data_IF_790561708131
#
_entry.id   IF_790561708131
#
_cell.length_a   1.000
_cell.length_b   1.000
_cell.length_c   1.000
_cell.angle_alpha   90.00
_cell.angle_beta   90.00
_cell.angle_gamma   90.00
#
_symmetry.space_group_name_H-M   'P 1'
#
loop_
_entity.id
_entity.type
_entity.pdbx_description
1 polymer ?
#
# COMPACT_ATOMS: atom_id res chain seq x y z
N UNK A 1 35.38 -11.26 12.45
CA UNK A 1 35.79 -11.51 11.05
C UNK A 1 37.14 -12.38 11.19
N UNK A 2 37.10 -13.56 10.10
CA UNK A 2 38.29 -14.11 9.70
C UNK A 2 39.14 -13.07 8.98
N UNK A 3 40.27 -13.42 9.14
CA UNK A 3 41.35 -11.97 9.06
C UNK A 3 41.28 -11.52 7.06
N UNK A 4 40.97 -12.56 6.56
CA UNK A 4 40.74 -12.50 4.96
C UNK A 4 39.40 -11.73 4.32
N UNK A 5 38.56 -12.05 5.00
CA UNK A 5 37.26 -11.06 5.10
C UNK A 5 37.16 -10.15 5.69
N UNK A 6 38.11 -9.65 6.67
CA UNK A 6 38.25 -8.16 7.03
C UNK A 6 39.32 -7.63 5.83
N UNK A 7 40.36 -8.57 5.54
CA UNK A 7 40.85 -7.61 4.01
C UNK A 7 40.33 -7.06 2.98
N UNK A 8 39.09 -8.38 2.87
CA UNK A 8 38.52 -7.83 1.15
C UNK A 8 37.34 -6.58 1.59
N UNK A 9 36.96 -6.34 2.67
CA UNK A 9 36.28 -5.30 3.37
C UNK A 9 36.59 -3.91 3.23
N UNK A 10 38.62 -4.34 4.02
CA UNK A 10 39.02 -3.16 4.41
C UNK A 10 39.64 -2.40 3.03
N UNK A 11 39.92 -3.25 2.20
CA UNK A 11 40.14 -2.86 0.21
C UNK A 11 39.70 -2.81 -0.56
N UNK A 12 38.30 -3.09 -0.04
CA UNK A 12 37.13 -2.92 -1.09
C UNK A 12 36.74 -1.39 -1.29
N UNK A 13 37.16 -1.04 -3.08
CA UNK A 13 36.83 0.28 -3.15
C UNK A 13 35.21 0.63 -3.06
N UNK A 14 35.11 1.57 -2.19
CA UNK A 14 33.72 2.51 -2.21
C UNK A 14 33.47 3.73 -3.31
N UNK A 15 33.10 3.31 -4.08
CA UNK A 15 32.51 4.84 -5.11
C UNK A 15 31.39 5.47 -4.68
N UNK A 16 31.45 7.01 -4.35
CA UNK A 16 30.21 8.11 -3.66
C UNK A 16 30.50 8.99 -4.79
N UNK A 17 28.98 8.88 -5.21
CA UNK A 17 28.95 9.38 -6.52
C UNK A 17 27.36 11.14 -5.30
N UNK A 18 28.12 12.05 -5.33
CA UNK A 18 27.41 12.95 -4.93
C UNK A 18 26.41 14.04 -5.72
N UNK A 19 25.31 13.74 -5.63
CA UNK A 19 24.32 14.74 -6.91
C UNK A 19 24.05 16.06 -6.20
N UNK A 20 24.17 17.07 -6.36
CA UNK A 20 23.58 18.22 -5.61
C UNK A 20 22.26 18.61 -6.95
N UNK A 21 21.33 19.01 -6.12
CA UNK A 21 19.77 18.96 -7.03
C UNK A 21 19.72 21.07 -6.45
N UNK A 22 20.22 21.75 -7.31
CA UNK A 22 19.91 23.27 -6.70
C UNK A 22 18.14 22.93 -6.65
N UNK A 23 17.48 22.57 -7.16
CA UNK A 23 16.03 23.02 -6.94
C UNK A 23 15.35 21.55 -6.06
N UNK A 24 15.26 22.28 -4.63
CA UNK A 24 14.69 21.35 -3.78
C UNK A 24 13.13 20.59 -3.76
N UNK A 25 12.31 21.48 -4.56
CA UNK A 25 11.30 21.21 -5.15
C UNK A 25 11.15 20.08 -6.38
N UNK A 26 12.37 19.84 -7.07
CA UNK A 26 12.37 18.45 -8.18
C UNK A 26 12.96 17.76 -8.04
N UNK A 27 13.83 17.50 -6.24
CA UNK A 27 14.45 16.45 -5.85
C UNK A 27 14.29 15.33 -6.06
N UNK A 28 12.73 15.26 -5.58
CA UNK A 28 12.16 13.95 -5.53
C UNK A 28 11.69 13.45 -7.02
N UNK A 29 12.13 14.39 -7.76
CA UNK A 29 11.40 13.84 -9.63
C UNK A 29 12.94 13.36 -9.82
N UNK A 30 14.05 14.12 -9.57
CA UNK A 30 15.18 13.93 -10.32
C UNK A 30 15.89 12.90 -9.59
N UNK A 31 15.67 12.23 -8.28
CA UNK A 31 16.03 11.16 -7.73
C UNK A 31 15.40 9.89 -8.06
N UNK A 32 14.50 10.24 -8.62
CA UNK A 32 13.59 8.88 -9.25
C UNK A 32 13.78 8.88 -10.54
N UNK A 33 14.39 9.71 -11.34
CA UNK A 33 15.20 9.68 -12.88
C UNK A 33 16.13 8.59 -12.51
N UNK A 34 17.05 9.45 -11.69
CA UNK A 34 17.93 8.71 -11.58
C UNK A 34 18.64 7.44 -10.98
N UNK A 35 17.35 7.14 -10.38
CA UNK A 35 17.39 5.62 -9.95
C UNK A 35 16.83 4.47 -10.84
N UNK A 36 15.83 5.39 -12.00
CA UNK A 36 15.09 4.12 -13.21
C UNK A 36 16.29 4.80 -14.18
N UNK A 37 17.05 5.16 -14.10
CA UNK A 37 18.13 4.96 -15.03
C UNK A 37 19.52 4.37 -14.62
N UNK A 38 19.49 4.18 -13.19
CA UNK A 38 20.71 3.35 -12.57
C UNK A 38 20.33 1.91 -12.39
N UNK A 39 18.84 1.83 -12.45
CA UNK A 39 18.22 0.31 -12.43
C UNK A 39 18.49 -0.23 -13.44
N UNK A 40 18.91 0.30 -14.75
CA UNK A 40 18.95 0.06 -16.07
C UNK A 40 19.88 -0.97 -16.46
N UNK A 41 21.11 -0.99 -15.37
CA UNK A 41 22.34 -1.26 -15.35
C UNK A 41 22.44 -2.95 -14.62
N UNK A 42 21.40 -2.96 -14.43
CA UNK A 42 21.41 -3.57 -12.87
C UNK A 42 20.47 -4.58 -12.63
N UNK A 43 20.29 -5.36 -11.50
CA UNK A 43 18.86 -6.16 -10.87
C UNK A 43 17.94 -4.71 -10.72
N UNK A 44 16.68 -4.95 -11.56
CA UNK A 44 15.53 -3.94 -11.75
C UNK A 44 15.09 -4.02 -10.55
N UNK A 45 15.04 -3.14 -9.64
CA UNK A 45 13.98 -2.73 -8.02
C UNK A 45 12.77 -2.33 -8.29
N UNK A 46 11.99 -3.04 -7.68
CA UNK A 46 10.59 -2.85 -7.71
C UNK A 46 9.99 -1.29 -7.58
N UNK A 47 9.08 -0.54 -7.97
CA UNK A 47 8.83 -0.07 -7.71
C UNK A 47 8.50 0.40 -5.98
N UNK A 48 8.41 -0.31 -5.00
CA UNK A 48 8.50 -0.05 -4.01
C UNK A 48 9.99 0.33 -3.25
N UNK A 49 10.52 -0.77 -3.75
CA UNK A 49 12.04 -1.00 -3.42
C UNK A 49 12.44 0.55 -3.92
N UNK A 50 12.37 1.30 -5.09
CA UNK A 50 12.94 2.77 -5.40
C UNK A 50 12.16 3.46 -4.51
N UNK A 51 10.77 3.47 -4.04
CA UNK A 51 10.26 4.52 -3.07
C UNK A 51 11.56 4.31 -1.41
N UNK A 52 11.60 3.19 -1.24
CA UNK A 52 12.19 3.37 -0.06
C UNK A 52 13.50 4.25 0.15
N UNK A 53 14.19 4.01 -1.19
CA UNK A 53 15.52 4.37 -1.31
C UNK A 53 15.54 5.84 -1.91
N UNK A 54 14.06 6.59 -2.07
CA UNK A 54 13.72 7.63 -2.40
C UNK A 54 13.23 8.52 -1.06
N UNK A 55 12.35 7.87 -0.04
CA UNK A 55 11.55 9.00 0.74
C UNK A 55 11.67 8.03 1.34
N UNK A 56 12.93 8.78 2.70
CA UNK A 56 13.31 7.89 3.71
C UNK A 56 13.13 9.07 4.72
N UNK A 57 11.91 8.45 5.76
CA UNK A 57 10.96 9.72 6.66
C UNK A 57 10.52 8.77 7.68
N UNK A 58 10.16 9.41 8.68
CA UNK A 58 9.51 8.61 9.88
C UNK A 58 8.40 7.89 9.53
N UNK A 59 7.65 8.09 8.97
CA UNK A 59 6.57 7.29 8.48
C UNK A 59 6.76 5.95 7.82
N UNK A 60 8.16 6.58 6.79
CA UNK A 60 8.46 5.00 6.12
C UNK A 60 8.84 3.90 6.97
N UNK A 61 9.58 4.55 8.39
CA UNK A 61 10.24 3.81 9.09
C UNK A 61 9.26 2.90 10.45
N UNK A 62 7.99 3.50 10.22
CA UNK A 62 7.11 3.14 11.38
C UNK A 62 6.32 2.34 10.47
N UNK A 63 6.22 2.18 8.92
CA UNK A 63 5.09 1.65 8.12
C UNK A 63 6.33 0.36 7.99
N UNK A 64 7.64 0.31 7.60
CA UNK A 64 8.33 -1.33 7.91
C UNK A 64 8.57 -1.70 8.75
N UNK A 65 8.35 -0.66 10.04
CA UNK A 65 8.09 -1.83 11.57
C UNK A 65 6.86 -2.22 11.68
N UNK A 66 5.89 -1.46 11.15
CA UNK A 66 4.76 -2.42 11.13
C UNK A 66 4.78 -3.12 10.26
N UNK A 67 5.14 -3.57 8.96
CA UNK A 67 5.25 -4.34 8.15
C UNK A 67 6.04 -6.20 8.66
N UNK A 68 6.94 -5.70 9.32
CA UNK A 68 7.78 -6.73 9.88
C UNK A 68 7.40 -7.43 11.25
N UNK A 69 7.02 -6.58 11.87
CA UNK A 69 6.09 -6.94 13.39
C UNK A 69 5.00 -7.51 13.55
N UNK A 70 4.14 -6.96 12.86
CA UNK A 70 2.63 -6.95 13.09
C UNK A 70 2.30 -8.40 12.91
N UNK A 71 1.98 -9.40 13.92
CA UNK A 71 1.56 -10.55 13.87
C UNK A 71 -0.08 -10.66 12.94
N UNK A 72 -0.63 -10.24 13.37
CA UNK A 72 -1.82 -10.29 12.67
C UNK A 72 -1.39 -9.77 10.78
N UNK A 73 -0.81 -8.43 10.93
CA UNK A 73 -0.71 -8.62 9.20
C UNK A 73 0.54 -10.20 8.62
N UNK A 74 1.54 -9.96 9.44
CA UNK A 74 2.14 -11.37 8.65
C UNK A 74 1.50 -12.74 8.31
N UNK A 75 0.48 -13.06 9.64
CA UNK A 75 -0.51 -14.24 9.82
C UNK A 75 -1.19 -14.22 8.04
N UNK A 76 -1.98 -12.76 8.21
CA UNK A 76 -2.85 -12.57 6.88
C UNK A 76 -1.81 -13.14 5.25
N UNK A 77 -0.70 -12.15 5.65
CA UNK A 77 0.20 -12.12 4.26
C UNK A 77 1.39 -13.27 3.82
N UNK A 78 1.63 -13.68 5.37
CA UNK A 78 3.09 -14.82 5.23
C UNK A 78 4.46 -14.58 5.53
N UNK A 79 5.42 -14.58 4.74
CA UNK A 79 6.44 -13.99 4.79
C UNK A 79 6.86 -13.00 4.05
N UNK A 80 7.71 -12.00 4.73
CA UNK A 80 8.19 -10.79 3.58
C UNK A 80 8.29 -11.03 2.31
N UNK A 81 7.57 -10.48 1.25
CA UNK A 81 7.92 -10.44 0.34
C UNK A 81 9.29 -9.74 -0.50
N UNK A 82 9.77 -10.99 -1.61
CA UNK A 82 11.41 -10.28 -1.78
C UNK A 82 11.29 -8.65 -2.58
N UNK A 83 10.37 -8.87 -3.03
CA UNK A 83 9.73 -7.31 -3.89
C UNK A 83 9.16 -6.30 -3.39
N UNK A 84 9.17 -6.15 -1.70
CA UNK A 84 8.29 -5.53 -1.25
C UNK A 84 6.51 -5.38 -1.37
N UNK A 85 5.95 -6.51 -2.30
CA UNK A 85 4.69 -6.56 -2.63
C UNK A 85 3.48 -6.50 -0.86
N UNK A 86 3.85 -6.75 -0.21
CA UNK A 86 3.51 -6.93 1.28
C UNK A 86 3.62 -5.26 1.68
N UNK A 87 4.81 -4.38 1.99
CA UNK A 87 4.97 -3.31 2.30
C UNK A 87 3.96 -1.99 0.79
N UNK A 88 4.37 -2.12 0.07
CA UNK A 88 3.39 -1.56 -1.14
C UNK A 88 1.82 -1.92 -1.26
N UNK A 89 1.44 -3.05 -0.42
CA UNK A 89 0.03 -2.98 -0.11
C UNK A 89 -0.22 -2.11 1.31
N UNK A 90 0.38 -2.21 1.92
CA UNK A 90 0.40 -1.80 3.40
C UNK A 90 0.57 -0.02 2.90
N UNK A 91 1.35 0.71 2.20
CA UNK A 91 1.25 1.77 1.43
C UNK A 91 0.13 2.01 0.97
N UNK A 92 -0.58 1.44 0.01
CA UNK A 92 -1.60 1.14 -0.83
C UNK A 92 -2.75 1.90 0.39
N UNK A 93 -2.97 1.27 1.25
CA UNK A 93 -4.10 1.11 1.94
C UNK A 93 -4.30 2.55 2.78
N UNK A 94 -3.03 3.01 3.42
CA UNK A 94 -2.51 4.48 3.38
C UNK A 94 -2.48 5.38 3.14
N UNK A 95 -2.06 5.59 1.31
CA UNK A 95 -2.87 6.62 0.52
C UNK A 95 -4.40 6.37 0.22
N UNK A 96 -4.99 5.08 0.19
CA UNK A 96 -6.20 5.23 -0.19
C UNK A 96 -7.14 5.63 0.95
N UNK A 97 -6.73 5.35 1.98
CA UNK A 97 -7.27 5.96 3.67
C UNK A 97 -6.93 7.89 2.76
N UNK A 98 -6.35 8.22 2.42
CA UNK A 98 -6.25 9.95 2.50
C UNK A 98 -6.80 10.13 1.35
N UNK A 99 -6.84 9.54 0.27
CA UNK A 99 -7.24 10.24 -0.97
C UNK A 99 -8.87 9.70 -1.23
N UNK A 100 -9.22 8.23 -0.39
CA UNK A 100 -10.81 7.81 -1.12
C UNK A 100 -11.43 8.82 -0.64
N UNK A 101 -12.74 8.91 -0.96
CA UNK A 101 -14.15 9.62 -0.48
C UNK A 101 -15.46 9.01 -0.41
N UNK A 102 -16.16 9.50 -0.27
CA UNK A 102 -17.35 9.13 -0.71
C UNK A 102 -17.97 10.30 -0.95
N UNK A 103 -18.95 10.14 -1.67
CA UNK A 103 -19.72 11.35 -2.55
C UNK A 103 -20.91 10.86 -2.93
N UNK A 104 -21.72 11.40 -1.58
CA UNK A 104 -23.71 11.31 -2.05
C UNK A 104 -23.78 11.62 -3.48
N UNK A 105 -24.95 10.93 -4.32
CA UNK A 105 -25.51 10.80 -5.40
C UNK A 105 -27.08 10.98 -4.85
N UNK A 106 -27.97 11.74 -5.60
CA UNK A 106 -29.73 11.90 -5.67
C UNK A 106 -29.96 10.36 -5.08
N UNK A 107 -29.81 9.26 -5.73
CA UNK A 107 -30.00 7.92 -5.50
C UNK A 107 -29.43 6.93 -4.80
N UNK A 108 -27.75 7.41 -4.86
CA UNK A 108 -26.96 6.25 -4.42
C UNK A 108 -25.50 6.99 -3.95
N UNK A 109 -24.57 6.44 -3.77
CA UNK A 109 -23.25 7.28 -3.30
C UNK A 109 -22.00 6.45 -4.31
N UNK A 110 -21.58 7.29 -4.30
CA UNK A 110 -19.88 6.73 -4.78
C UNK A 110 -18.63 6.71 -4.40
N UNK A 111 -17.75 5.78 -4.26
CA UNK A 111 -16.65 6.17 -4.34
C UNK A 111 -15.56 6.62 -5.41
N UNK A 112 -14.60 7.78 -4.57
CA UNK A 112 -14.05 8.70 -5.84
C UNK A 112 -12.30 8.56 -5.03
N UNK A 113 -11.43 8.61 -5.90
CA UNK A 113 -10.26 8.70 -5.10
C UNK A 113 -9.28 10.45 -5.56
N UNK A 114 -9.81 10.90 -5.07
CA UNK A 114 -9.30 12.81 -5.53
C UNK A 114 -7.97 12.59 -6.28
N UNK A 115 -7.89 13.42 -7.57
CA UNK A 115 -7.13 13.72 -8.44
C UNK A 115 -6.32 12.27 -8.95
N UNK A 116 -6.88 11.04 -8.85
CA UNK A 116 -6.64 9.72 -9.38
C UNK A 116 -6.67 9.82 -11.12
N UNK A 117 -5.24 9.45 -11.52
CA UNK A 117 -5.31 9.19 -13.15
C UNK A 117 -4.72 7.52 -13.58
N UNK A 118 -6.00 6.71 -12.81
CA UNK A 118 -5.82 5.23 -13.12
C UNK A 118 -3.97 4.94 -13.01
N UNK A 119 -3.04 5.54 -11.97
CA UNK A 119 -2.05 4.95 -12.16
C UNK A 119 -2.07 4.79 -10.15
N UNK A 120 -1.86 3.79 -9.82
CA UNK A 120 -1.26 3.56 -8.62
C UNK A 120 0.07 3.49 -8.00
N UNK A 121 0.97 3.49 -9.32
CA UNK A 121 2.38 4.20 -8.82
C UNK A 121 2.31 5.90 -8.64
N UNK A 122 1.84 6.60 -9.66
CA UNK A 122 1.98 7.93 -9.45
C UNK A 122 0.81 8.16 -7.99
N UNK A 123 -0.18 7.48 -7.73
CA UNK A 123 -0.68 7.98 -6.42
C UNK A 123 -0.20 7.53 -5.18
N UNK A 124 0.69 6.37 -5.70
CA UNK A 124 1.57 5.77 -4.32
C UNK A 124 3.27 6.96 -3.76
N UNK A 125 3.58 7.59 -5.14
CA UNK A 125 4.58 8.82 -5.55
C UNK A 125 4.22 9.91 -4.33
N UNK A 126 2.78 10.16 -4.87
CA UNK A 126 2.60 11.66 -4.35
C UNK A 126 2.15 11.36 -2.62
N UNK A 127 1.66 10.12 -2.04
CA UNK A 127 1.29 9.90 -1.44
C UNK A 127 2.54 10.08 -0.07
N UNK A 128 3.97 9.12 -0.76
CA UNK A 128 5.49 9.35 -0.75
C UNK A 128 5.88 10.64 -0.23
N UNK A 129 5.81 11.30 -1.11
CA UNK A 129 6.12 12.29 -1.14
C UNK A 129 5.09 13.85 -0.16
N UNK A 130 4.16 13.41 0.48
CA UNK A 130 3.24 14.25 1.00
C UNK A 130 3.84 13.28 2.68
N UNK A 131 3.74 12.38 2.92
CA UNK A 131 4.62 11.40 3.99
C UNK A 131 5.60 12.09 4.22
N UNK A 132 7.04 12.56 3.81
CA UNK A 132 8.19 12.82 4.04
C UNK A 132 7.65 13.79 5.00
N UNK A 133 6.77 14.83 4.87
CA UNK A 133 6.14 15.80 5.84
C UNK A 133 5.11 15.65 7.23
N UNK A 134 4.77 14.10 7.62
CA UNK A 134 4.23 13.91 8.28
C UNK A 134 4.45 14.12 9.63
N UNK A 135 3.73 14.14 11.27
CA UNK A 135 3.83 14.66 12.30
C UNK A 135 3.52 13.25 13.14
N UNK A 136 4.34 12.91 14.16
CA UNK A 136 4.06 12.02 14.73
C UNK A 136 2.54 11.36 15.00
N UNK A 137 1.83 12.15 15.33
CA UNK A 137 0.03 12.23 15.32
C UNK A 137 -0.22 11.77 13.97
N UNK A 138 -0.06 12.12 12.76
CA UNK A 138 -1.10 11.50 11.20
C UNK A 138 0.08 10.45 11.43
N UNK A 139 1.46 9.90 11.30
CA UNK A 139 2.02 8.76 11.31
C UNK A 139 0.94 7.92 12.41
N UNK A 140 0.93 7.90 13.70
CA UNK A 140 -0.02 7.00 14.87
C UNK A 140 -1.11 6.89 14.03
N UNK A 141 -1.89 7.87 13.69
CA UNK A 141 -3.40 7.64 12.88
C UNK A 141 -3.50 6.59 12.24
N UNK A 142 -2.24 6.51 10.97
CA UNK A 142 -2.32 5.49 10.03
C UNK A 142 -2.07 4.33 10.51
N UNK A 143 -1.17 4.22 11.39
CA UNK A 143 -0.73 2.76 11.84
C UNK A 143 -1.78 2.23 12.34
N UNK A 144 -2.24 2.64 13.58
CA UNK A 144 -3.55 2.60 14.13
C UNK A 144 -4.61 2.43 13.28
N UNK A 145 -4.88 2.71 12.07
CA UNK A 145 -6.31 2.26 11.50
C UNK A 145 -5.71 1.09 10.46
N UNK A 146 -4.55 1.10 10.65
CA UNK A 146 -4.40 -0.20 9.83
C UNK A 146 -4.23 -1.39 10.98
N UNK A 147 -4.00 -1.20 12.32
CA UNK A 147 -4.13 -2.19 13.45
C UNK A 147 -5.56 -2.74 13.26
N UNK A 148 -6.41 -1.41 13.94
CA UNK A 148 -7.61 -1.71 14.23
C UNK A 148 -8.56 -2.41 12.82
N UNK A 149 -8.01 -2.55 11.69
CA UNK A 149 -8.34 -3.21 10.45
C UNK A 149 -8.45 -4.04 10.56
N UNK A 150 -6.89 -4.87 10.95
CA UNK A 150 -6.72 -6.19 11.04
C UNK A 150 -7.11 -6.61 11.96
N UNK A 151 -7.95 -6.35 12.94
CA UNK A 151 -8.36 -6.49 14.09
C UNK A 151 -9.42 -7.04 13.59
N UNK A 152 -10.53 -6.85 12.62
CA UNK A 152 -11.57 -7.54 12.16
C UNK A 152 -11.58 -8.60 11.61
N UNK A 153 -10.26 -9.63 11.06
CA UNK A 153 -9.85 -10.48 10.38
C UNK A 153 -9.97 -11.73 11.49
N UNK A 154 -11.48 -12.77 11.39
CA UNK A 154 -11.10 -13.69 12.60
C UNK A 154 -10.69 -14.66 11.34
N UNK A 155 -10.10 -15.08 10.06
CA UNK A 155 -10.02 -16.07 10.04
C UNK A 155 -8.26 -16.48 9.80
N UNK A 156 -8.73 -18.04 9.85
CA UNK A 156 -7.30 -18.38 9.51
C UNK A 156 -7.17 -18.89 7.85
N UNK A 157 -6.61 -17.35 7.26
CA UNK A 157 -6.58 -18.16 5.93
C UNK A 157 -5.20 -16.81 5.68
N UNK A 158 -4.77 -16.84 4.20
CA UNK A 158 -3.96 -15.77 3.75
C UNK A 158 -4.69 -14.57 2.21
N UNK A 159 -5.85 -14.00 3.02
CA UNK A 159 -6.49 -13.16 2.38
C UNK A 159 -5.10 -12.22 1.49
N UNK A 160 -3.98 -12.03 2.13
CA UNK A 160 -3.33 -11.15 1.48
C UNK A 160 -2.97 -11.76 -0.21
N UNK A 161 -3.24 -13.03 -0.22
CA UNK A 161 -2.72 -13.16 -1.44
C UNK A 161 -3.91 -12.80 -2.80
N UNK A 162 -4.92 -11.59 -2.12
CA UNK A 162 -5.80 -11.26 -2.99
C UNK A 162 -6.06 -9.99 -2.66
N UNK A 163 -4.63 -8.91 -3.02
CA UNK A 163 -4.80 -7.29 -2.47
C UNK A 163 -6.21 -6.44 -2.85
N UNK A 164 -6.30 -6.88 -4.42
CA UNK A 164 -7.65 -5.88 -4.39
C UNK A 164 -8.70 -6.52 -3.42
N UNK A 165 -8.89 -7.52 -2.70
CA UNK A 165 -10.29 -7.62 -2.15
C UNK A 165 -9.88 -7.35 -0.43
N UNK A 166 -8.26 -7.33 -0.14
CA UNK A 166 -8.03 -6.54 1.21
C UNK A 166 -8.43 -5.32 0.87
N UNK A 167 -8.23 -4.76 -0.08
CA UNK A 167 -8.04 -3.21 -0.29
C UNK A 167 -9.58 -2.75 0.04
N UNK A 168 -10.57 -3.95 -0.83
CA UNK A 168 -11.75 -2.99 -1.02
C UNK A 168 -12.29 -3.38 0.59
N UNK A 169 -11.99 -4.38 1.75
CA UNK A 169 -12.54 -4.40 2.97
C UNK A 169 -11.98 -2.76 3.51
N UNK A 170 -10.48 -3.01 3.59
CA UNK A 170 -10.09 -1.85 4.43
C UNK A 170 -10.72 -0.40 3.96
N UNK A 171 -10.97 -0.11 2.31
CA UNK A 171 -11.81 1.15 2.18
C UNK A 171 -13.61 0.92 2.89
N UNK A 172 -13.81 0.19 2.86
CA UNK A 172 -15.22 -0.07 3.06
C UNK A 172 -15.23 0.26 4.93
N UNK A 173 -14.29 0.25 5.40
CA UNK A 173 -13.89 -0.10 6.75
C UNK A 173 -13.68 1.48 7.12
N UNK A 174 -12.77 1.97 6.40
CA UNK A 174 -12.29 3.62 6.72
C UNK A 174 -13.30 4.28 6.23
N UNK A 175 -14.28 4.21 4.94
CA UNK A 175 -15.15 5.50 4.23
C UNK A 175 -16.36 5.45 4.80
N UNK A 176 -17.13 3.94 5.46
CA UNK A 176 -18.35 3.68 5.55
C UNK A 176 -18.39 2.93 7.22
N UNK A 177 -17.46 3.23 8.13
CA UNK A 177 -17.21 2.66 9.34
C UNK A 177 -17.77 1.43 9.55
N UNK A 178 -17.75 0.66 8.50
CA UNK A 178 -18.07 -0.82 8.84
C UNK A 178 -17.18 -1.70 9.61
N UNK A 179 -17.59 -2.32 11.40
CA UNK A 179 -16.40 -2.19 11.97
C UNK A 179 -16.87 -3.98 12.70
N UNK A 180 -17.92 -4.62 11.63
CA UNK A 180 -17.72 -5.74 11.97
C UNK A 180 -16.96 -6.66 11.36
N UNK A 181 -16.60 -7.99 12.41
CA UNK A 181 -15.79 -8.88 12.05
C UNK A 181 -15.58 -10.35 10.42
N UNK A 182 -14.62 -9.78 10.09
CA UNK A 182 -14.17 -10.23 8.91
C UNK A 182 -14.52 -12.05 9.12
N UNK A 183 -14.98 -12.47 8.60
CA UNK A 183 -15.58 -13.85 9.15
C UNK A 183 -15.33 -14.71 7.71
N UNK A 184 -15.13 -16.02 7.78
CA UNK A 184 -14.52 -16.57 6.45
C UNK A 184 -15.62 -16.58 5.69
N UNK A 185 -16.79 -16.74 6.46
CA UNK A 185 -18.17 -16.25 5.13
C UNK A 185 -18.54 -15.74 4.69
N UNK A 186 -18.12 -14.29 5.01
CA UNK A 186 -18.26 -13.44 4.52
C UNK A 186 -17.04 -12.94 3.91
N UNK A 187 -16.17 -13.52 3.90
CA UNK A 187 -15.09 -12.93 2.61
C UNK A 187 -14.98 -14.15 1.74
N UNK A 188 -15.34 -15.11 1.44
CA UNK A 188 -15.97 -16.49 0.46
C UNK A 188 -17.64 -15.56 0.05
N UNK A 189 -18.16 -15.12 0.82
CA UNK A 189 -19.41 -14.57 0.14
C UNK A 189 -18.96 -13.14 -1.29
N UNK A 190 -18.07 -12.63 -0.84
CA UNK A 190 -17.82 -11.61 -1.83
C UNK A 190 -16.65 -12.13 -3.01
N UNK A 191 -15.63 -13.08 -2.34
CA UNK A 191 -15.30 -13.96 -3.52
C UNK A 191 -15.83 -14.58 -4.90
N UNK A 192 -17.38 -15.13 -4.40
CA UNK A 192 -17.94 -15.87 -5.06
C UNK A 192 -18.84 -15.31 -5.72
N UNK A 193 -18.91 -13.96 -5.48
CA UNK A 193 -20.08 -12.47 -5.99
C UNK A 193 -19.74 -12.93 -7.32
N UNK A 194 -20.47 -12.72 -8.22
CA UNK A 194 -20.48 -12.48 -9.64
C UNK A 194 -19.91 -11.23 -10.15
N UNK A 195 -20.67 -10.15 -9.63
CA UNK A 195 -20.60 -8.90 -10.06
C UNK A 195 -18.61 -8.44 -9.15
N UNK A 196 -18.62 -9.01 -8.04
CA UNK A 196 -17.13 -8.71 -7.86
C UNK A 196 -15.81 -9.67 -8.75
N UNK A 197 -16.86 -10.99 -8.89
CA UNK A 197 -15.71 -11.38 -9.83
C UNK A 197 -15.36 -10.65 -11.18
N UNK A 198 -16.58 -10.13 -11.75
CA UNK A 198 -16.70 -9.27 -13.11
C UNK A 198 -15.75 -8.19 -12.92
N UNK A 199 -15.49 -7.17 -12.30
CA UNK A 199 -14.63 -6.17 -11.74
C UNK A 199 -13.19 -6.37 -10.89
N UNK A 200 -12.78 -7.80 -10.55
CA UNK A 200 -11.88 -8.22 -10.28
C UNK A 200 -10.42 -8.66 -11.55
N UNK A 201 -11.24 -8.84 -12.39
CA UNK A 201 -10.78 -9.68 -13.72
C UNK A 201 -10.24 -8.39 -14.74
N UNK A 202 -10.93 -7.30 -14.73
CA UNK A 202 -10.87 -6.10 -15.72
C UNK A 202 -10.41 -4.75 -15.34
N UNK A 203 -9.33 -4.57 -15.61
CA UNK A 203 -9.13 -3.42 -15.32
C UNK A 203 -9.07 -2.88 -13.83
N UNK A 204 -8.40 -3.61 -12.89
CA UNK A 204 -8.93 -3.51 -11.46
C UNK A 204 -8.52 -2.35 -10.83
N UNK A 205 -7.54 -1.42 -12.05
CA UNK A 205 -7.05 0.12 -10.83
C UNK A 205 -7.74 0.94 -11.51
N UNK A 206 -8.80 0.84 -12.74
CA UNK A 206 -9.89 1.82 -13.18
C UNK A 206 -10.97 2.12 -11.92
N UNK A 207 -10.92 3.38 -11.87
CA UNK A 207 -11.68 3.99 -10.89
C UNK A 207 -13.47 3.21 -10.99
N UNK A 208 -13.74 3.25 -12.09
CA UNK A 208 -14.76 2.04 -12.16
C UNK A 208 -15.05 1.16 -11.79
N UNK A 209 -14.22 0.32 -11.84
CA UNK A 209 -13.92 -1.28 -11.57
C UNK A 209 -13.46 -1.40 -9.84
N UNK A 210 -12.41 -0.49 -9.20
CA UNK A 210 -12.34 0.29 -7.87
C UNK A 210 -13.53 0.14 -7.34
N UNK A 211 -14.53 1.01 -7.82
CA UNK A 211 -15.94 1.66 -6.67
C UNK A 211 -16.64 0.64 -7.05
N UNK A 212 -17.25 -0.40 -7.54
CA UNK A 212 -17.90 -1.45 -7.90
C UNK A 212 -17.66 -2.35 -7.04
N UNK A 213 -16.57 -2.53 -7.07
CA UNK A 213 -15.87 -3.91 -5.82
C UNK A 213 -16.00 -3.59 -4.67
N UNK A 214 -15.89 -2.15 -4.32
CA UNK A 214 -15.94 -1.23 -2.81
C UNK A 214 -17.91 -1.40 -2.37
N UNK A 215 -18.64 -1.34 -3.25
CA UNK A 215 -20.02 -1.45 -3.23
C UNK A 215 -20.28 -2.43 -3.11
N UNK A 216 -19.92 -3.19 -3.42
CA UNK A 216 -20.22 -5.13 -3.40
C UNK A 216 -19.76 -5.61 -2.32
N UNK A 217 -18.40 -4.77 -1.67
CA UNK A 217 -17.94 -5.49 -0.64
C UNK A 217 -18.47 -4.95 0.42
N UNK A 218 -19.38 -3.62 0.38
CA UNK A 218 -20.22 -3.31 1.48
C UNK A 218 -21.39 -3.39 1.88
N UNK A 219 -22.34 -4.19 0.14
CA UNK A 219 -23.19 -4.46 0.56
C UNK A 219 -23.29 -5.86 0.92
N UNK A 220 -22.43 -6.55 0.87
CA UNK A 220 -22.20 -7.94 1.45
C UNK A 220 -21.73 -8.22 3.01
N UNK A 221 -20.97 -7.37 3.24
CA UNK A 221 -20.69 -7.02 4.54
C UNK A 221 -21.32 -6.42 5.57
N UNK A 222 -22.28 -5.71 5.09
CA UNK A 222 -23.22 -4.80 5.91
C UNK A 222 -24.75 -6.12 6.05
N UNK A 223 -24.56 -6.97 4.94
CA UNK A 223 -25.78 -7.36 4.50
C UNK A 223 -27.10 -6.99 3.94
N UNK A 224 -26.47 -5.91 3.14
CA UNK A 224 -27.80 -4.98 2.29
C UNK A 224 -27.94 -5.40 0.75
N UNK A 225 -27.51 -6.58 0.93
CA UNK A 225 -28.27 -7.69 -0.45
C UNK A 225 -29.05 -8.69 0.01
#
# INVERSE_FOLDING_TARGET
LPLELKRQIDYTPITVIEIKINDEKRKSEVLRQIFANLNRGGSLLSPQEQRNGIYVCSFYDKLQEFNRNNSKWRQLWGREDAKEKDMETLLRLCALKRYARVRKKLVDYEFVIKGYRSSYGELLDHFSEEAMWFEKKEIDEYINSLSDFLDLFQMSGKPASKVALLESFYIVHEKMNVNKPITSHIYNAVLENPRYKQYARQGTVKMKSMNERWKTVYEIWTGAD
#
